data_IF_335006042823
#
_entry.id   IF_335006042823
#
_cell.length_a   1.000
_cell.length_b   1.000
_cell.length_c   1.000
_cell.angle_alpha   90.00
_cell.angle_beta   90.00
_cell.angle_gamma   90.00
#
_symmetry.space_group_name_H-M   'P 1'
#
loop_
_entity.id
_entity.type
_entity.pdbx_description
1 polymer ?
#
# COMPACT_ATOMS: atom_id res chain seq x y z
N UNK A 1 13.05 -21.96 48.81
CA UNK A 1 12.84 -22.68 48.06
C UNK A 1 12.07 -21.74 46.56
N UNK A 2 12.70 -20.89 45.74
CA UNK A 2 12.79 -19.99 44.57
C UNK A 2 12.09 -20.77 43.80
N UNK A 3 11.30 -20.63 43.15
CA UNK A 3 10.38 -20.51 41.89
C UNK A 3 11.20 -19.86 40.83
N UNK A 4 11.82 -20.56 40.01
CA UNK A 4 12.60 -19.91 38.66
C UNK A 4 11.35 -20.25 37.72
N UNK A 5 10.58 -18.64 37.71
CA UNK A 5 10.10 -19.14 36.28
C UNK A 5 10.85 -18.63 35.38
N UNK A 6 11.04 -19.90 34.21
CA UNK A 6 11.51 -20.19 32.93
C UNK A 6 10.53 -19.39 31.91
N UNK A 7 10.31 -17.94 31.92
CA UNK A 7 9.99 -17.52 30.44
C UNK A 7 10.98 -18.21 29.19
N UNK A 8 9.63 -19.35 28.09
CA UNK A 8 9.97 -19.31 27.35
C UNK A 8 9.59 -18.35 25.76
N UNK A 9 10.28 -17.80 26.00
CA UNK A 9 10.66 -17.13 24.32
C UNK A 9 9.72 -17.80 23.49
N UNK A 10 8.46 -18.16 23.17
CA UNK A 10 8.10 -18.73 22.11
C UNK A 10 8.17 -17.20 20.73
N UNK A 11 9.39 -17.49 20.29
CA UNK A 11 9.34 -17.29 19.24
C UNK A 11 8.37 -18.26 17.99
N UNK A 12 7.39 -18.09 18.03
CA UNK A 12 6.81 -18.76 16.77
C UNK A 12 7.48 -18.56 15.49
N UNK A 13 8.52 -19.03 15.20
CA UNK A 13 9.36 -19.37 13.82
C UNK A 13 8.28 -19.32 12.56
N UNK A 14 7.48 -18.21 12.45
CA UNK A 14 6.37 -18.12 11.94
C UNK A 14 6.71 -18.35 10.08
N UNK A 15 6.85 -18.93 9.28
CA UNK A 15 7.29 -20.12 7.99
C UNK A 15 6.38 -18.66 6.58
N UNK A 16 7.44 -18.24 6.47
CA UNK A 16 7.03 -17.24 4.92
C UNK A 16 7.15 -17.86 3.36
N UNK A 17 5.80 -17.42 2.56
CA UNK A 17 6.22 -17.58 1.64
C UNK A 17 6.59 -16.61 0.67
N UNK A 18 7.33 -16.72 -0.25
CA UNK A 18 7.80 -15.36 -1.33
C UNK A 18 7.52 -16.09 -2.57
N UNK A 19 6.91 -14.86 -3.08
CA UNK A 19 6.25 -14.53 -4.70
C UNK A 19 7.20 -13.57 -5.59
N UNK A 20 7.50 -14.06 -6.16
CA UNK A 20 8.10 -13.17 -7.03
C UNK A 20 7.78 -13.21 -8.60
N UNK A 21 7.76 -11.99 -9.46
CA UNK A 21 7.00 -11.89 -10.55
C UNK A 21 7.21 -10.63 -11.02
N UNK A 22 6.73 -10.36 -12.28
CA UNK A 22 6.25 -9.05 -12.69
C UNK A 22 5.17 -8.62 -13.05
N UNK A 23 4.12 -7.39 -13.03
CA UNK A 23 3.15 -6.59 -13.39
C UNK A 23 2.93 -6.44 -14.70
N UNK A 24 2.84 -7.02 -16.26
CA UNK A 24 2.64 -5.99 -17.14
C UNK A 24 1.09 -5.72 -17.80
N UNK A 25 0.87 -5.28 -19.32
CA UNK A 25 -0.19 -5.01 -19.50
C UNK A 25 -0.46 -5.80 -20.31
N UNK A 26 -1.85 -6.84 -20.77
CA UNK A 26 -1.52 -7.86 -21.11
C UNK A 26 -1.71 -7.26 -22.68
N UNK A 27 -1.96 -6.36 -23.90
CA UNK A 27 -1.93 -6.11 -24.95
C UNK A 27 -0.19 -5.79 -25.38
N UNK A 28 0.57 -4.94 -24.61
CA UNK A 28 1.65 -4.24 -25.03
C UNK A 28 2.77 -5.40 -24.49
N UNK A 29 2.72 -6.06 -23.29
CA UNK A 29 3.81 -6.45 -22.24
C UNK A 29 4.25 -5.63 -21.49
N UNK A 30 4.02 -4.29 -21.94
CA UNK A 30 4.89 -2.69 -21.10
C UNK A 30 4.54 -3.03 -19.48
N UNK A 31 5.79 -2.95 -18.58
CA UNK A 31 5.96 -3.10 -17.45
C UNK A 31 4.81 -1.96 -16.39
N UNK A 32 4.17 -2.67 -15.50
CA UNK A 32 3.38 -1.80 -14.54
C UNK A 32 4.08 -1.57 -13.52
N UNK A 33 4.45 0.00 -13.85
CA UNK A 33 5.19 0.27 -12.63
C UNK A 33 4.69 0.97 -11.43
N UNK A 34 4.54 0.69 -10.34
CA UNK A 34 3.89 1.20 -8.64
C UNK A 34 1.97 0.10 -9.07
N UNK A 35 2.11 -0.81 -9.31
CA UNK A 35 0.98 -1.64 -9.62
C UNK A 35 1.29 -2.34 -8.34
N UNK A 36 -0.49 -2.48 -7.40
CA UNK A 36 -0.65 -3.09 -6.37
C UNK A 36 -1.22 -4.57 -6.14
N UNK A 37 -0.21 -5.01 -5.10
CA UNK A 37 -0.87 -6.32 -4.81
C UNK A 37 -0.90 -6.57 -3.14
N UNK A 38 -2.27 -6.96 -3.23
CA UNK A 38 -2.42 -6.87 -1.32
C UNK A 38 -3.16 -8.53 -1.41
N UNK A 39 -3.05 -9.47 -0.69
CA UNK A 39 -4.13 -10.22 -0.07
C UNK A 39 -5.37 -10.24 0.69
N UNK A 40 -5.99 -10.26 0.05
CA UNK A 40 -7.41 -10.46 0.51
C UNK A 40 -7.68 -10.82 2.57
N UNK A 41 -8.42 -9.38 2.15
CA UNK A 41 -8.80 -9.80 4.40
C UNK A 41 -7.59 -9.65 5.06
N UNK A 42 -6.45 -9.39 4.18
CA UNK A 42 -4.99 -8.70 5.03
C UNK A 42 -4.72 -7.64 5.12
N UNK A 43 -3.60 -7.01 5.71
CA UNK A 43 -2.87 -6.11 5.54
C UNK A 43 -1.72 -6.08 5.06
N UNK A 44 -1.46 -7.61 4.39
CA UNK A 44 -0.54 -7.67 3.75
C UNK A 44 -0.17 -7.16 1.79
N UNK A 45 0.39 -6.60 1.50
CA UNK A 45 0.56 -5.74 0.34
C UNK A 45 2.23 -5.20 -0.31
N UNK A 46 2.14 -5.31 -0.92
CA UNK A 46 3.48 -4.65 -2.18
C UNK A 46 3.10 -3.93 -3.54
N UNK A 47 3.58 -2.95 -4.01
CA UNK A 47 4.24 -2.78 -4.93
C UNK A 47 5.27 -3.25 -6.17
N UNK A 48 4.71 -3.01 -7.66
CA UNK A 48 5.56 -3.17 -8.53
C UNK A 48 6.95 -2.26 -8.27
N UNK A 49 8.31 -2.36 -8.59
CA UNK A 49 8.88 -1.33 -8.93
C UNK A 49 9.55 -1.07 -10.53
N UNK A 50 10.19 0.11 -10.61
CA UNK A 50 10.38 0.60 -12.28
C UNK A 50 10.49 -0.34 -13.04
N UNK A 51 10.64 -1.47 -13.15
CA UNK A 51 10.88 -2.61 -13.89
C UNK A 51 9.55 -3.68 -13.95
N UNK A 52 8.49 -3.01 -13.33
CA UNK A 52 7.60 -3.61 -13.12
C UNK A 52 7.44 -5.13 -12.07
N UNK A 53 9.01 -5.26 -11.64
CA UNK A 53 8.76 -6.54 -10.95
C UNK A 53 8.25 -6.25 -9.02
N UNK A 54 7.62 -7.31 -8.60
CA UNK A 54 7.19 -7.44 -7.42
C UNK A 54 7.92 -8.50 -6.52
N UNK A 55 7.93 -8.49 -4.94
CA UNK A 55 7.84 -9.57 -3.73
C UNK A 55 7.05 -9.24 -3.19
N UNK A 56 5.74 -10.29 -3.04
CA UNK A 56 5.02 -10.25 -1.80
C UNK A 56 5.70 -11.56 -1.21
N UNK A 57 6.01 -11.33 0.42
CA UNK A 57 6.07 -12.33 1.25
C UNK A 57 4.65 -11.70 2.33
N UNK A 58 4.45 -13.82 2.56
CA UNK A 58 3.07 -13.98 2.91
C UNK A 58 3.29 -15.34 3.89
N UNK A 59 2.54 -14.97 5.33
CA UNK A 59 2.54 -16.33 6.07
C UNK A 59 2.41 -17.36 5.29
N UNK A 60 2.52 -18.77 6.07
CA UNK A 60 2.44 -19.85 5.30
C UNK A 60 0.68 -20.06 5.55
N UNK A 61 0.43 -19.94 6.88
CA UNK A 61 -1.15 -20.05 7.58
C UNK A 61 -2.22 -19.35 6.67
N UNK A 62 -1.79 -18.58 5.28
CA UNK A 62 -2.19 -17.98 4.41
C UNK A 62 -2.76 -18.20 3.03
N UNK A 63 -1.95 -19.41 2.47
CA UNK A 63 -1.69 -19.82 1.77
C UNK A 63 -2.69 -20.26 0.66
N UNK A 64 -4.21 -20.45 1.61
CA UNK A 64 -5.77 -20.82 1.16
C UNK A 64 -6.16 -19.08 0.61
N UNK A 65 -5.70 -18.22 0.77
CA UNK A 65 -6.30 -17.23 0.04
C UNK A 65 -5.71 -16.60 -1.26
N UNK A 66 -6.44 -15.33 -1.20
CA UNK A 66 -6.12 -14.68 -2.99
C UNK A 66 -5.34 -13.07 -2.91
N UNK A 67 -4.43 -13.25 -3.92
CA UNK A 67 -4.14 -11.73 -4.30
C UNK A 67 -5.57 -11.15 -4.96
N UNK A 68 -5.71 -10.11 -4.56
CA UNK A 68 -6.08 -8.52 -5.86
C UNK A 68 -4.86 -7.59 -6.27
N UNK A 69 -4.46 -7.91 -7.74
CA UNK A 69 -3.54 -7.44 -8.27
C UNK A 69 -4.49 -5.59 -9.11
N UNK A 70 -4.10 -4.97 -8.47
CA UNK A 70 -4.78 -3.86 -9.46
C UNK A 70 -3.77 -2.54 -9.93
N UNK A 71 -4.14 -1.75 -10.71
CA UNK A 71 -3.41 -0.46 -11.19
C UNK A 71 -4.30 0.38 -11.64
N UNK A 72 -4.13 1.96 -11.88
CA UNK A 72 -5.13 2.58 -12.39
C UNK A 72 -5.39 2.62 -14.31
N UNK A 73 -6.29 2.45 -14.58
CA UNK A 73 -6.85 2.49 -15.53
C UNK A 73 -7.12 0.88 -16.20
N UNK A 74 -6.51 0.14 -15.43
CA UNK A 74 -7.24 -1.30 -15.68
C UNK A 74 -7.96 -2.39 -14.72
N UNK A 75 -8.45 -3.74 -15.47
CA UNK A 75 -9.21 -4.05 -14.66
C UNK A 75 -8.72 -5.14 -13.46
N UNK A 76 -8.71 -4.95 -11.67
CA UNK A 76 -8.04 -5.51 -11.15
C UNK A 76 -8.23 -7.14 -11.31
N UNK A 77 -7.64 -7.75 -10.66
CA UNK A 77 -7.14 -9.18 -11.04
C UNK A 77 -6.59 -9.98 -10.18
N UNK A 78 -8.16 -10.89 -9.54
CA UNK A 78 -7.76 -12.02 -8.18
C UNK A 78 -7.03 -12.84 -8.53
N UNK A 79 -6.20 -13.91 -7.90
CA UNK A 79 -5.37 -14.98 -8.14
C UNK A 79 -5.23 -15.58 -7.07
N UNK A 80 -5.58 -16.86 -6.90
CA UNK A 80 -5.39 -17.61 -5.57
C UNK A 80 -3.71 -17.72 -5.40
N UNK A 81 -3.08 -17.59 -4.10
CA UNK A 81 -1.81 -17.78 -3.58
C UNK A 81 -0.96 -18.89 -4.31
N UNK A 82 -2.15 -20.20 -3.84
CA UNK A 82 -1.71 -21.66 -4.62
C UNK A 82 -1.62 -21.73 -5.88
N UNK A 83 -1.40 -20.86 -7.12
CA UNK A 83 -1.35 -20.52 -8.57
C UNK A 83 -0.20 -20.01 -8.83
N UNK A 84 0.12 -19.15 -7.99
CA UNK A 84 1.72 -18.64 -7.24
C UNK A 84 2.67 -19.59 -7.66
N UNK A 85 3.66 -19.10 -8.38
CA UNK A 85 5.16 -20.20 -7.86
C UNK A 85 6.26 -19.26 -7.04
N UNK A 86 7.23 -19.57 -6.26
CA UNK A 86 8.34 -18.50 -5.84
C UNK A 86 8.50 -17.72 -6.59
N UNK A 87 8.67 -18.21 -7.85
CA UNK A 87 9.99 -17.21 -8.77
C UNK A 87 9.14 -17.16 -10.19
N UNK A 88 9.20 -16.48 -11.55
CA UNK A 88 8.98 -16.11 -12.60
C UNK A 88 7.29 -15.59 -12.74
N UNK A 89 6.64 -15.28 -11.39
CA UNK A 89 5.59 -14.88 -12.22
C UNK A 89 5.19 -14.27 -12.94
N UNK A 90 4.23 -14.10 -14.01
CA UNK A 90 3.75 -12.62 -15.09
C UNK A 90 2.68 -13.03 -15.03
N UNK A 91 2.10 -12.24 -14.41
CA UNK A 91 0.70 -11.33 -13.89
C UNK A 91 0.41 -10.27 -15.37
N UNK A 92 -0.38 -10.19 -16.12
CA UNK A 92 -0.70 -9.27 -17.57
C UNK A 92 -2.38 -8.82 -16.84
N UNK A 93 -2.22 -7.90 -16.55
CA UNK A 93 -3.66 -6.90 -16.74
C UNK A 93 -3.98 -6.52 -17.85
N UNK A 94 -5.23 -6.49 -18.15
CA UNK A 94 -6.02 -5.75 -19.21
C UNK A 94 -6.62 -4.35 -18.60
N UNK A 95 -6.50 -3.52 -20.07
CA UNK A 95 -7.40 -2.38 -19.42
C UNK A 95 -8.19 -2.03 -19.48
N UNK A 96 -8.95 -1.42 -18.85
CA UNK A 96 -10.37 -1.07 -18.69
C UNK A 96 -10.63 -0.02 -18.78
N UNK A 97 -11.12 -0.03 -20.25
CA UNK A 97 -11.58 1.14 -21.19
C UNK A 97 -12.87 1.50 -20.18
N UNK A 98 -12.90 2.51 -18.68
CA UNK A 98 -14.06 3.22 -18.48
C UNK A 98 -14.11 4.54 -19.65
N UNK A 99 -15.57 3.41 -20.22
CA UNK A 99 -16.23 4.81 -20.59
C UNK A 99 -16.67 5.42 -20.11
N UNK A 100 -16.03 7.00 -19.72
CA UNK A 100 -16.37 7.99 -18.75
C UNK A 100 -17.56 8.91 -19.35
N UNK A 101 -19.03 7.71 -18.87
CA UNK A 101 -20.18 7.91 -18.58
C UNK A 101 -19.85 9.80 -18.59
N UNK A 102 -20.52 10.59 -19.65
CA UNK A 102 -20.30 12.15 -19.82
C UNK A 102 -20.85 12.57 -18.09
N UNK A 103 -19.47 13.18 -17.85
CA UNK A 103 -19.70 13.97 -16.35
C UNK A 103 -20.10 15.39 -16.49
N UNK A 104 -21.17 15.14 -16.39
CA UNK A 104 -22.06 16.32 -16.10
C UNK A 104 -21.59 16.89 -14.60
N UNK A 105 -19.95 18.06 -15.43
CA UNK A 105 -19.70 18.60 -14.42
C UNK A 105 -21.10 19.85 -13.62
N UNK A 106 -22.22 19.20 -12.84
CA UNK A 106 -22.71 20.26 -12.19
C UNK A 106 -21.89 21.36 -11.75
N UNK A 107 -21.78 22.34 -12.11
CA UNK A 107 -20.51 23.36 -11.99
C UNK A 107 -21.88 23.98 -10.94
N UNK A 108 -21.68 24.11 -9.33
CA UNK A 108 -22.19 24.23 -8.20
C UNK A 108 -22.69 25.75 -8.83
N UNK A 109 -23.99 25.82 -8.27
CA UNK A 109 -24.17 27.37 -8.98
C UNK A 109 -24.22 27.79 -7.59
N UNK A 110 -23.65 27.66 -6.62
CA UNK A 110 -23.16 28.01 -5.20
C UNK A 110 -22.29 27.29 -4.86
N UNK A 111 -20.84 28.17 -4.53
CA UNK A 111 -19.32 27.63 -4.19
C UNK A 111 -19.89 27.59 -2.61
N UNK A 112 -20.60 28.62 -2.45
CA UNK A 112 -20.91 29.10 -1.11
C UNK A 112 -21.55 27.49 -0.02
N UNK A 113 -22.28 27.24 -0.93
CA UNK A 113 -23.29 26.66 -0.21
C UNK A 113 -22.14 24.72 0.20
N UNK A 114 -21.90 24.72 -1.21
CA UNK A 114 -20.49 23.75 -1.21
C UNK A 114 -19.55 23.18 -0.15
N UNK A 115 -18.88 24.59 0.05
CA UNK A 115 -18.37 24.87 1.23
C UNK A 115 -18.80 24.79 2.37
N UNK A 116 -19.74 25.49 2.75
CA UNK A 116 -20.55 24.56 3.79
C UNK A 116 -20.89 23.50 4.32
N UNK A 117 -21.58 22.70 3.07
CA UNK A 117 -22.11 21.56 3.35
C UNK A 117 -20.35 20.65 3.47
N UNK A 118 -18.82 20.83 2.59
CA UNK A 118 -17.84 20.23 3.26
C UNK A 118 -17.12 20.47 4.65
N UNK A 119 -17.63 21.59 5.31
CA UNK A 119 -17.63 22.25 6.35
C UNK A 119 -18.45 21.19 7.57
N UNK A 120 -19.38 21.15 7.21
CA UNK A 120 -20.59 20.09 8.12
C UNK A 120 -20.36 18.86 8.26
N UNK A 121 -19.75 18.48 7.15
CA UNK A 121 -19.50 16.90 6.96
C UNK A 121 -18.08 16.93 7.20
N UNK A 122 -17.34 17.82 7.77
CA UNK A 122 -16.01 17.27 8.76
C UNK A 122 -15.71 16.55 9.59
N UNK A 123 -17.12 16.37 10.58
CA UNK A 123 -16.55 15.11 11.85
C UNK A 123 -16.57 14.04 11.14
N UNK A 124 -17.92 13.84 10.17
CA UNK A 124 -18.05 13.11 9.35
C UNK A 124 -16.65 12.24 8.59
N UNK A 125 -16.06 12.68 7.93
CA UNK A 125 -14.61 12.43 6.95
C UNK A 125 -13.21 12.43 7.90
N UNK A 126 -13.59 13.22 9.29
CA UNK A 126 -11.96 12.90 9.82
C UNK A 126 -12.30 11.97 11.08
N UNK A 127 -11.14 11.87 11.64
CA UNK A 127 -10.60 10.85 12.47
C UNK A 127 -10.99 12.19 14.01
N UNK A 128 -11.73 11.66 14.51
CA UNK A 128 -12.14 12.25 15.73
C UNK A 128 -11.43 11.67 17.30
N UNK A 129 -10.79 10.43 16.79
CA UNK A 129 -10.19 9.56 18.01
C UNK A 129 -8.65 9.85 17.52
N UNK A 130 -7.35 10.35 18.70
CA UNK A 130 -6.21 10.16 18.34
C UNK A 130 -5.96 8.47 17.89
N UNK A 131 -5.29 8.47 16.26
CA UNK A 131 -4.78 7.28 15.44
C UNK A 131 -3.52 7.15 15.25
N UNK A 132 -3.15 5.73 15.34
CA UNK A 132 -1.49 5.41 15.08
C UNK A 132 -1.70 4.61 13.48
N UNK A 133 -0.78 5.28 12.60
CA UNK A 133 -0.44 5.44 11.61
C UNK A 133 0.98 4.78 11.26
N UNK A 134 0.88 3.78 10.37
CA UNK A 134 2.54 3.65 10.12
C UNK A 134 2.57 3.82 8.64
N UNK A 135 3.66 4.34 8.17
CA UNK A 135 3.90 5.48 6.44
C UNK A 135 5.46 4.68 6.70
N UNK A 136 5.31 4.32 5.08
CA UNK A 136 6.51 4.16 4.18
C UNK A 136 6.74 5.71 3.51
N UNK A 137 7.88 6.06 3.32
CA UNK A 137 8.42 6.93 3.10
C UNK A 137 9.30 7.13 2.30
N UNK A 138 9.12 7.41 1.03
CA UNK A 138 10.58 7.14 0.03
C UNK A 138 10.65 8.56 -0.76
N UNK A 139 12.19 8.83 -0.86
CA UNK A 139 12.62 9.75 -1.10
C UNK A 139 13.42 9.75 -2.63
N UNK A 140 13.74 9.87 -3.87
CA UNK A 140 14.31 10.06 -4.67
C UNK A 140 15.14 10.88 -5.30
N UNK A 141 16.17 11.41 -5.27
CA UNK A 141 17.01 12.62 -6.12
C UNK A 141 17.36 12.49 -7.23
N UNK A 142 16.82 12.61 -8.32
CA UNK A 142 17.46 12.23 -9.79
C UNK A 142 18.28 13.78 -10.35
N UNK A 143 19.52 13.17 -10.91
CA UNK A 143 20.30 14.36 -11.76
C UNK A 143 20.77 13.73 -12.71
N UNK A 144 20.27 14.66 -14.05
CA UNK A 144 19.77 14.22 -15.58
C UNK A 144 19.69 12.45 -15.81
N UNK A 145 18.69 12.06 -15.25
CA UNK A 145 18.02 10.58 -15.10
C UNK A 145 18.79 9.47 -14.32
N UNK A 146 19.55 9.85 -13.83
CA UNK A 146 20.49 9.22 -12.59
C UNK A 146 19.68 9.00 -11.51
N UNK A 147 19.33 8.22 -10.84
CA UNK A 147 19.45 8.39 -8.65
C UNK A 147 20.78 8.67 -8.27
N UNK A 148 20.68 9.71 -7.53
CA UNK A 148 21.83 10.15 -7.05
C UNK A 148 21.72 9.91 -5.48
N UNK A 149 20.38 10.06 -4.85
CA UNK A 149 20.38 9.78 -3.75
C UNK A 149 18.90 8.89 -3.65
N UNK A 150 18.35 8.02 -2.64
CA UNK A 150 17.54 7.33 -2.38
C UNK A 150 17.65 7.26 -0.94
N UNK A 151 16.27 7.48 0.17
CA UNK A 151 16.01 7.95 0.81
C UNK A 151 15.08 7.13 1.61
N UNK A 152 14.88 6.21 2.23
CA UNK A 152 13.58 5.22 2.99
C UNK A 152 13.51 5.31 4.57
N UNK A 153 12.23 5.51 4.63
CA UNK A 153 12.32 5.66 6.13
C UNK A 153 10.28 4.66 5.76
N UNK A 154 10.39 3.78 7.59
CA UNK A 154 9.25 3.38 7.94
C UNK A 154 9.23 4.36 9.26
N UNK A 155 7.92 5.01 9.26
CA UNK A 155 7.71 6.06 10.58
C UNK A 155 6.24 5.61 11.30
N UNK A 156 6.47 5.42 12.00
CA UNK A 156 4.78 5.46 12.85
C UNK A 156 4.26 7.13 13.06
N UNK A 157 3.21 7.05 13.12
CA UNK A 157 2.51 8.34 12.78
C UNK A 157 1.46 8.91 13.72
N UNK A 158 1.35 9.06 15.34
CA UNK A 158 0.48 9.14 16.48
C UNK A 158 0.04 10.57 15.78
N UNK A 159 -1.40 10.59 15.04
CA UNK A 159 -2.27 11.35 14.49
C UNK A 159 -3.21 12.30 15.26
N UNK A 160 -2.79 13.04 15.96
CA UNK A 160 -4.06 13.72 16.92
C UNK A 160 -5.24 14.25 16.16
N UNK A 161 -6.58 14.01 16.96
CA UNK A 161 -7.50 14.16 16.35
C UNK A 161 -7.78 16.08 15.47
N UNK A 162 -8.33 15.78 14.51
CA UNK A 162 -8.43 16.84 13.63
C UNK A 162 -9.77 18.05 14.14
N UNK A 163 -10.16 17.43 15.53
CA UNK A 163 -10.85 18.64 16.25
C UNK A 163 -10.14 19.07 17.25
N UNK A 164 -8.46 18.81 17.56
CA UNK A 164 -7.78 19.26 18.18
C UNK A 164 -6.62 20.09 17.82
N UNK A 165 -6.05 21.05 18.62
CA UNK A 165 -5.13 21.63 18.40
C UNK A 165 -3.47 21.41 18.30
N UNK A 166 -3.66 20.27 19.15
CA UNK A 166 -2.17 19.37 19.32
C UNK A 166 -1.89 18.70 18.21
N UNK A 167 -0.06 18.86 17.99
CA UNK A 167 0.34 18.52 16.93
C UNK A 167 0.46 16.97 16.35
N UNK A 168 0.98 16.45 15.56
CA UNK A 168 1.61 15.12 15.43
C UNK A 168 2.66 14.91 15.65
N UNK A 169 2.99 13.60 16.03
CA UNK A 169 4.05 12.86 16.89
C UNK A 169 4.11 12.26 15.85
N UNK A 170 5.73 12.20 15.11
CA UNK A 170 6.15 11.06 14.54
C UNK A 170 6.89 10.23 14.60
N UNK A 171 7.21 9.20 14.97
CA UNK A 171 8.43 8.15 15.46
C UNK A 171 9.11 7.68 14.39
N UNK A 172 10.35 7.77 14.03
CA UNK A 172 10.83 6.77 13.03
C UNK A 172 11.11 5.25 13.61
N UNK A 173 10.65 4.38 12.80
CA UNK A 173 10.98 2.99 13.16
C UNK A 173 12.38 2.46 12.72
N UNK A 174 12.49 2.83 11.21
CA UNK A 174 13.70 2.67 10.76
C UNK A 174 13.42 3.23 9.80
N UNK A 175 15.04 3.42 9.17
CA UNK A 175 15.60 4.03 8.09
C UNK A 175 17.05 3.52 7.12
N UNK A 176 16.55 3.79 5.52
CA UNK A 176 18.22 3.82 5.00
C UNK A 176 18.21 5.11 4.34
N UNK A 177 19.29 4.95 3.88
CA UNK A 177 20.06 5.76 2.77
C UNK A 177 21.14 5.19 2.04
N UNK A 178 20.75 6.22 0.49
CA UNK A 178 21.68 5.21 -0.34
C UNK A 178 22.29 6.46 -1.19
N UNK A 179 23.50 7.01 -1.66
CA UNK A 179 24.17 7.92 -2.03
C UNK A 179 24.84 7.53 -2.68
#
# INVERSE_FOLDING_TARGET
IEAAILFQDQTENESFNQYKGKVVDEDSNKELVFASLSVEGSNISTVTNTEGEFSLKVPSSMNEKSVIVSFLGYKSKTINLSDLKENNNKIALKTSVMELSEVNVIVPKNAEELLRETLKNKGANYFESPTLMTAFYRETIKKRKKNVSLSEAVVNIHKSPYTSNQRDNVELYKARKST
#
